data_IF_732406347344
#
_entry.id   IF_732406347344
#
_cell.length_a   1.000
_cell.length_b   1.000
_cell.length_c   1.000
_cell.angle_alpha   90.00
_cell.angle_beta   90.00
_cell.angle_gamma   90.00
#
_symmetry.space_group_name_H-M   'P 1'
#
loop_
_entity.id
_entity.type
_entity.pdbx_description
1 polymer ?
#
# COMPACT_ATOMS: atom_id res chain seq x y z
N UNK A 1 49.62 30.74 -26.74
CA UNK A 1 47.95 30.71 -25.96
C UNK A 1 47.27 29.44 -26.45
N UNK A 2 47.50 28.39 -25.91
CA UNK A 2 46.81 27.03 -26.81
C UNK A 2 45.65 26.59 -25.69
N UNK A 3 44.42 26.75 -26.11
CA UNK A 3 43.02 26.40 -25.56
C UNK A 3 43.23 24.77 -25.53
N UNK A 4 43.14 23.93 -24.59
CA UNK A 4 42.51 23.01 -24.40
C UNK A 4 41.14 22.83 -24.54
N UNK A 5 40.34 22.10 -25.10
CA UNK A 5 38.67 21.96 -25.30
C UNK A 5 39.22 20.27 -24.68
N UNK A 6 38.24 20.48 -23.43
CA UNK A 6 38.07 19.26 -23.16
C UNK A 6 36.36 18.39 -23.31
N UNK A 7 36.64 17.06 -24.10
CA UNK A 7 35.26 16.76 -24.74
C UNK A 7 35.09 15.63 -23.41
N UNK A 8 33.70 16.94 -22.95
CA UNK A 8 33.20 15.38 -21.60
C UNK A 8 32.27 14.42 -22.72
N UNK A 9 32.54 12.96 -22.00
CA UNK A 9 31.79 12.12 -22.64
C UNK A 9 30.42 11.97 -21.84
N UNK A 10 29.18 11.82 -22.36
CA UNK A 10 28.06 11.62 -22.42
C UNK A 10 27.71 10.26 -21.36
N UNK A 11 27.21 10.56 -20.13
CA UNK A 11 26.77 9.46 -18.80
C UNK A 11 26.06 9.06 -19.46
N UNK A 12 25.90 7.24 -19.52
CA UNK A 12 25.09 6.82 -20.10
C UNK A 12 24.32 6.14 -18.93
N UNK A 13 22.73 6.56 -19.35
CA UNK A 13 22.04 6.46 -18.29
C UNK A 13 21.24 5.05 -18.18
N UNK A 14 21.60 4.46 -17.27
CA UNK A 14 20.97 3.07 -16.81
C UNK A 14 19.57 3.23 -16.47
N UNK A 15 18.93 2.08 -17.53
CA UNK A 15 17.16 2.27 -17.54
C UNK A 15 17.29 1.55 -15.95
N UNK A 16 15.70 2.22 -15.61
CA UNK A 16 15.06 2.01 -14.48
C UNK A 16 14.96 0.44 -14.26
N UNK A 17 14.91 0.24 -12.95
CA UNK A 17 14.46 -1.09 -12.24
C UNK A 17 13.18 -1.09 -12.45
N UNK A 18 13.04 -2.51 -12.78
CA UNK A 18 11.68 -3.28 -13.06
C UNK A 18 11.19 -3.35 -11.81
N UNK A 19 9.37 -2.47 -11.59
CA UNK A 19 8.79 -3.09 -10.69
C UNK A 19 8.93 -4.59 -10.82
N UNK A 20 8.64 -5.35 -9.09
CA UNK A 20 8.40 -6.59 -8.99
C UNK A 20 7.22 -6.91 -8.76
N UNK A 21 6.66 -6.80 -9.90
CA UNK A 21 5.09 -8.07 -10.04
C UNK A 21 5.15 -9.08 -9.26
N UNK A 22 4.27 -8.69 -7.97
CA UNK A 22 4.05 -9.58 -6.90
C UNK A 22 2.57 -10.01 -7.27
N UNK A 23 2.52 -11.33 -7.51
CA UNK A 23 1.33 -12.51 -7.80
C UNK A 23 0.69 -13.26 -6.50
N UNK A 24 -0.54 -11.66 -6.39
CA UNK A 24 -1.04 -12.35 -4.74
C UNK A 24 -2.55 -13.23 -5.23
N UNK A 25 -2.14 -14.67 -5.17
CA UNK A 25 -3.28 -15.27 -5.45
C UNK A 25 -4.18 -15.18 -4.21
N UNK A 26 -5.26 -15.48 -4.59
CA UNK A 26 -6.82 -15.06 -3.50
C UNK A 26 -7.22 -14.09 -3.33
N UNK A 27 -7.65 -12.94 -4.06
CA UNK A 27 -8.34 -11.84 -3.70
C UNK A 27 -10.02 -11.82 -3.39
N UNK A 28 -10.16 -11.80 -2.29
CA UNK A 28 -11.79 -11.54 -1.71
C UNK A 28 -12.46 -10.76 -2.20
N UNK A 29 -12.22 -9.71 -3.41
CA UNK A 29 -12.93 -8.98 -4.16
C UNK A 29 -14.36 -9.51 -4.46
N UNK A 30 -14.41 -11.36 -4.78
CA UNK A 30 -15.40 -12.02 -5.62
C UNK A 30 -17.02 -11.92 -4.56
N UNK A 31 -16.92 -11.35 -3.24
CA UNK A 31 -18.01 -11.26 -2.30
C UNK A 31 -18.37 -9.67 -2.05
N UNK A 32 -18.04 -8.94 -2.91
CA UNK A 32 -18.23 -7.55 -2.30
C UNK A 32 -19.00 -7.46 -3.69
N UNK A 33 -19.99 -8.03 -3.87
CA UNK A 33 -20.55 -8.24 -5.60
C UNK A 33 -22.03 -7.47 -5.93
N UNK A 34 -22.75 -7.56 -4.84
CA UNK A 34 -24.34 -7.38 -4.62
C UNK A 34 -24.38 -5.82 -4.25
N UNK A 35 -24.14 -5.51 -3.28
CA UNK A 35 -24.07 -4.30 -3.18
C UNK A 35 -23.48 -3.24 -3.40
N UNK A 36 -22.20 -3.50 -4.17
CA UNK A 36 -22.07 -2.45 -4.82
C UNK A 36 -22.06 -2.10 -6.05
N UNK A 37 -22.75 -3.16 -6.84
CA UNK A 37 -23.65 -3.19 -7.80
C UNK A 37 -24.88 -2.43 -7.95
N UNK A 38 -25.35 -2.00 -6.85
CA UNK A 38 -26.91 -1.38 -6.50
C UNK A 38 -26.20 0.15 -6.85
N UNK A 39 -25.00 0.44 -5.95
CA UNK A 39 -24.73 1.59 -5.78
C UNK A 39 -23.97 2.20 -7.46
N UNK A 40 -23.42 1.24 -7.77
CA UNK A 40 -22.23 1.74 -8.84
C UNK A 40 -22.46 0.52 -10.06
N UNK A 41 -23.77 0.45 -10.73
CA UNK A 41 -23.92 -0.22 -11.70
C UNK A 41 -23.14 -0.12 -12.92
N UNK A 42 -21.86 0.79 -13.34
CA UNK A 42 -20.93 0.53 -13.90
C UNK A 42 -19.19 0.02 -13.90
N UNK A 43 -19.59 0.43 -12.17
CA UNK A 43 -18.56 -0.77 -11.71
C UNK A 43 -18.58 -2.67 -12.29
N UNK A 44 -18.89 -2.57 -13.52
CA UNK A 44 -18.71 -4.17 -13.54
C UNK A 44 -17.49 -4.61 -12.91
N UNK A 45 -18.30 -5.27 -12.02
CA UNK A 45 -17.32 -6.45 -11.20
C UNK A 45 -16.05 -6.47 -11.18
N UNK A 46 -14.65 -5.55 -10.71
CA UNK A 46 -13.57 -6.06 -10.73
C UNK A 46 -13.00 -7.35 -10.79
N UNK A 47 -13.17 -7.95 -11.84
CA UNK A 47 -12.24 -8.98 -12.46
C UNK A 47 -10.81 -9.02 -12.22
N UNK A 48 -10.43 -10.09 -11.18
CA UNK A 48 -9.23 -10.17 -10.84
C UNK A 48 -8.14 -10.15 -11.51
N UNK A 49 -8.76 -10.80 -13.42
CA UNK A 49 -8.22 -10.96 -14.47
C UNK A 49 -8.35 -9.43 -14.99
N UNK A 50 -8.87 -8.47 -15.06
CA UNK A 50 -8.64 -7.38 -15.63
C UNK A 50 -8.05 -6.25 -14.99
N UNK A 51 -7.37 -6.61 -13.97
CA UNK A 51 -5.85 -5.56 -13.15
C UNK A 51 -4.81 -5.88 -14.16
N UNK A 52 -4.63 -4.99 -14.41
CA UNK A 52 -3.48 -4.79 -14.52
C UNK A 52 -1.86 -4.18 -13.92
N UNK A 53 -2.34 -3.42 -12.77
CA UNK A 53 -1.19 -3.59 -11.67
C UNK A 53 -2.23 -3.45 -10.11
N UNK A 54 -1.38 -3.05 -9.08
CA UNK A 54 -1.76 -2.86 -7.61
C UNK A 54 -1.34 -2.48 -6.74
N UNK A 55 -0.74 -1.23 -6.42
CA UNK A 55 -0.20 -0.15 -5.22
C UNK A 55 -0.61 -0.37 -4.21
N UNK A 56 0.26 -0.59 -3.50
CA UNK A 56 -0.14 -0.54 -1.69
C UNK A 56 0.13 1.11 -1.04
N UNK A 57 -1.17 1.51 -0.88
CA UNK A 57 -1.05 3.20 -0.71
C UNK A 57 -0.70 3.28 0.69
N UNK A 58 -1.40 2.64 1.60
CA UNK A 58 -0.92 2.37 3.19
C UNK A 58 -1.53 0.90 3.76
N UNK A 59 -0.59 0.61 4.58
CA UNK A 59 -1.24 -0.50 5.76
C UNK A 59 -0.74 -0.37 7.32
N UNK A 60 -1.73 -0.28 7.94
CA UNK A 60 -1.92 -0.01 8.76
C UNK A 60 -2.64 -1.45 9.72
N UNK A 61 -1.70 -1.89 10.67
CA UNK A 61 -2.49 -2.85 11.51
C UNK A 61 -1.81 -3.09 13.13
N UNK A 62 -2.98 -3.06 13.61
CA UNK A 62 -3.18 -2.60 15.13
C UNK A 62 -2.90 -4.15 15.66
N UNK A 63 -2.05 -4.60 16.70
CA UNK A 63 -1.76 -5.58 17.09
C UNK A 63 -1.33 -5.53 18.69
N UNK A 64 -2.13 -6.41 19.89
CA UNK A 64 -1.82 -6.90 20.72
C UNK A 64 -0.99 -7.82 21.06
N UNK A 65 0.56 -7.72 22.00
CA UNK A 65 1.34 -8.54 22.24
C UNK A 65 1.92 -8.32 23.87
N UNK A 66 1.87 -9.27 24.84
CA UNK A 66 1.97 -9.09 26.17
C UNK A 66 1.50 -8.36 26.41
N UNK A 67 0.11 -7.96 26.22
CA UNK A 67 -0.62 -7.22 27.40
C UNK A 67 -0.69 -5.67 26.79
N UNK A 68 0.43 -5.27 25.71
CA UNK A 68 0.66 -3.92 25.13
C UNK A 68 0.46 -4.37 23.83
N UNK A 69 -0.57 -2.57 23.62
CA UNK A 69 -0.91 -2.38 22.02
C UNK A 69 0.24 -1.79 20.94
N UNK A 70 0.36 -2.02 20.15
CA UNK A 70 0.93 -1.52 19.14
C UNK A 70 0.74 -1.39 17.78
N UNK A 71 0.73 -0.87 17.38
CA UNK A 71 0.79 -0.01 15.47
C UNK A 71 1.86 -0.24 14.60
N UNK A 72 2.12 -1.21 13.35
CA UNK A 72 2.89 -0.80 12.49
C UNK A 72 1.76 -0.29 11.39
N UNK A 73 2.44 0.87 10.69
CA UNK A 73 1.88 1.38 9.45
C UNK A 73 3.13 1.36 8.40
N UNK A 74 2.73 1.23 7.58
CA UNK A 74 3.25 0.87 6.23
C UNK A 74 2.76 2.15 4.90
N UNK A 75 3.05 2.93 4.38
CA UNK A 75 2.48 3.93 3.50
C UNK A 75 3.23 4.24 2.51
N UNK A 76 3.07 4.50 0.97
CA UNK A 76 3.43 5.39 0.13
C UNK A 76 4.06 6.61 0.58
N UNK A 77 5.60 7.09 0.50
CA UNK A 77 5.90 8.65 1.19
C UNK A 77 6.56 8.84 -0.50
N UNK A 78 6.10 10.25 -0.66
CA UNK A 78 6.94 10.83 -1.71
C UNK A 78 8.39 11.26 -1.61
N UNK A 79 9.26 10.79 -2.48
CA UNK A 79 10.32 11.21 -1.85
C UNK A 79 11.43 11.73 -3.16
N UNK A 80 12.44 12.44 -3.03
CA UNK A 80 13.62 13.37 -4.09
C UNK A 80 13.61 12.37 -5.51
N UNK A 81 13.63 10.59 -4.69
CA UNK A 81 13.77 9.85 -6.00
C UNK A 81 12.69 8.94 -6.47
N UNK A 82 11.35 9.60 -6.02
CA UNK A 82 10.11 8.95 -6.33
C UNK A 82 9.42 8.94 -5.02
N UNK A 83 8.53 7.77 -5.37
CA UNK A 83 8.01 7.19 -3.74
C UNK A 83 8.06 5.78 -3.54
N UNK A 84 8.04 5.57 -2.44
CA UNK A 84 8.83 4.85 -1.63
C UNK A 84 8.16 4.18 -0.41
N UNK A 85 7.95 2.78 0.11
CA UNK A 85 7.06 2.14 1.39
C UNK A 85 7.85 2.86 2.23
N UNK A 86 7.34 3.39 3.25
CA UNK A 86 7.24 3.88 5.06
C UNK A 86 7.40 2.85 5.75
N UNK A 87 8.07 2.58 6.77
CA UNK A 87 7.70 2.14 7.88
C UNK A 87 7.91 2.80 9.12
N UNK A 88 6.29 3.04 9.55
CA UNK A 88 7.08 3.33 11.18
C UNK A 88 5.82 2.25 11.93
N UNK A 89 6.50 2.45 13.18
CA UNK A 89 6.06 1.65 14.54
C UNK A 89 6.00 2.32 15.68
N UNK A 90 4.62 1.88 16.28
CA UNK A 90 4.35 2.17 17.31
C UNK A 90 3.79 1.71 18.44
N UNK A 91 4.05 1.96 19.90
CA UNK A 91 3.75 1.85 20.96
C UNK A 91 2.59 2.74 21.58
N UNK A 92 1.12 1.92 21.59
CA UNK A 92 0.48 3.02 22.62
C UNK A 92 0.62 2.93 23.95
N UNK A 93 0.59 3.74 24.61
CA UNK A 93 -0.35 4.27 26.04
C UNK A 93 -1.33 3.96 26.76
N UNK A 94 -1.59 3.98 27.75
CA UNK A 94 -2.78 3.78 28.70
C UNK A 94 -3.95 4.60 27.64
N UNK A 95 -3.87 5.48 27.45
CA UNK A 95 -4.97 6.51 26.63
C UNK A 95 -5.08 6.33 25.24
N UNK A 96 -4.51 5.06 24.86
CA UNK A 96 -4.24 4.88 23.20
C UNK A 96 -3.10 6.22 22.82
N UNK A 97 -3.00 6.76 23.04
CA UNK A 97 -1.46 7.46 22.06
C UNK A 97 -0.68 7.06 21.68
N UNK A 98 -0.62 7.27 20.29
CA UNK A 98 0.68 6.53 19.97
C UNK A 98 2.04 7.16 19.79
N UNK A 99 2.96 6.29 20.68
CA UNK A 99 4.32 6.87 20.56
C UNK A 99 5.27 5.99 19.59
N UNK A 100 5.96 6.75 18.87
CA UNK A 100 7.29 6.12 17.96
C UNK A 100 8.20 5.59 18.61
N UNK A 101 8.00 3.92 17.74
CA UNK A 101 9.45 3.40 18.13
C UNK A 101 10.20 3.52 17.30
N UNK A 102 11.30 2.97 17.98
CA UNK A 102 12.77 3.60 16.79
C UNK A 102 12.79 2.14 16.29
N UNK A 103 13.13 1.98 15.02
CA UNK A 103 13.55 1.36 13.89
C UNK A 103 14.99 1.62 13.43
N UNK A 104 15.54 0.19 12.98
CA UNK A 104 17.33 -0.02 12.93
C UNK A 104 17.02 0.89 11.66
N UNK A 105 18.39 1.36 11.39
CA UNK A 105 18.78 2.29 10.21
C UNK A 105 18.56 1.71 8.99
N UNK A 106 17.84 2.44 8.06
CA UNK A 106 17.42 1.81 6.64
C UNK A 106 16.21 0.86 6.76
N UNK A 107 15.66 0.19 7.78
CA UNK A 107 14.59 -0.65 8.01
C UNK A 107 13.51 -0.15 7.79
N UNK A 108 13.24 1.49 7.39
CA UNK A 108 12.63 2.34 7.50
C UNK A 108 11.94 2.50 6.44
N UNK A 109 12.23 1.96 5.40
CA UNK A 109 12.28 2.20 3.85
C UNK A 109 12.22 0.61 3.00
N UNK A 110 11.26 0.82 2.26
CA UNK A 110 10.68 -0.24 1.34
C UNK A 110 10.79 -2.22 2.66
N UNK A 111 10.29 -1.96 3.60
CA UNK A 111 10.11 -2.99 4.46
C UNK A 111 9.93 -4.31 3.63
N UNK A 112 10.38 -5.49 3.65
CA UNK A 112 10.22 -6.74 3.31
C UNK A 112 9.02 -7.14 4.34
N UNK A 113 8.14 -8.30 3.22
CA UNK A 113 6.97 -8.92 4.12
C UNK A 113 7.07 -9.48 4.82
N UNK A 114 8.89 -10.46 5.26
CA UNK A 114 9.05 -10.93 5.85
C UNK A 114 9.38 -10.30 7.59
N UNK A 115 9.94 -8.92 7.45
CA UNK A 115 10.25 -8.18 8.02
C UNK A 115 9.09 -7.27 8.70
N UNK A 116 8.37 -7.05 7.96
CA UNK A 116 6.83 -6.38 8.60
C UNK A 116 5.83 -7.41 9.47
N UNK A 117 6.41 -8.58 8.81
CA UNK A 117 5.80 -9.98 9.89
C UNK A 117 6.00 -10.09 11.17
N UNK A 118 7.21 -10.03 11.17
CA UNK A 118 8.13 -10.28 12.26
C UNK A 118 7.44 -9.04 13.62
N UNK A 119 6.98 -7.78 13.28
CA UNK A 119 6.21 -7.30 14.16
C UNK A 119 5.02 -7.92 15.13
N UNK A 120 4.13 -8.81 14.66
CA UNK A 120 3.05 -8.98 14.78
C UNK A 120 2.95 -10.58 14.67
N UNK A 121 3.98 -11.13 14.78
CA UNK A 121 4.48 -12.67 14.56
C UNK A 121 3.65 -13.36 16.50
N UNK A 122 2.91 -14.09 16.12
CA UNK A 122 2.62 -14.03 17.42
C UNK A 122 1.16 -13.40 18.80
N UNK A 123 1.07 -11.96 17.63
CA UNK A 123 0.57 -10.73 18.23
C UNK A 123 -1.28 -11.62 18.13
N UNK A 124 -1.96 -10.99 19.12
CA UNK A 124 -3.59 -10.94 18.57
C UNK A 124 -3.49 -9.63 17.50
N UNK A 125 -4.30 -9.61 16.65
CA UNK A 125 -4.46 -8.69 15.69
C UNK A 125 -5.97 -8.27 15.70
N UNK A 126 -5.92 -6.72 16.49
CA UNK A 126 -6.61 -5.70 16.59
C UNK A 126 -7.23 -5.91 15.49
N UNK A 127 -6.82 -5.24 14.44
CA UNK A 127 -7.45 -4.28 13.03
C UNK A 127 -5.92 -4.40 12.31
N UNK A 128 -6.89 -4.50 11.14
CA UNK A 128 -6.04 -4.81 10.12
C UNK A 128 -6.76 -3.32 8.93
N UNK A 129 -5.88 -2.76 8.08
CA UNK A 129 -6.26 -2.07 7.36
C UNK A 129 -5.48 -1.61 6.36
N UNK A 130 -6.37 -1.94 4.73
CA UNK A 130 -5.24 -1.68 3.60
C UNK A 130 -5.95 -0.74 2.76
N UNK A 131 -5.37 0.54 2.29
CA UNK A 131 -5.43 1.49 1.24
C UNK A 131 -4.62 0.69 -0.13
N UNK A 132 -5.54 0.60 -1.45
CA UNK A 132 -4.43 0.15 -2.52
C UNK A 132 -5.16 0.84 -3.79
N UNK A 133 -4.51 1.02 -4.66
CA UNK A 133 -4.83 1.55 -6.17
C UNK A 133 -4.74 0.39 -6.96
N UNK A 134 -5.72 0.29 -7.85
CA UNK A 134 -5.54 -0.86 -9.01
C UNK A 134 -5.56 -0.04 -10.06
N UNK A 135 -4.79 -0.51 -11.23
CA UNK A 135 -5.18 0.10 -12.68
C UNK A 135 -5.60 -1.22 -13.28
N UNK A 136 -6.56 -0.91 -14.00
CA UNK A 136 -7.44 -1.80 -15.18
C UNK A 136 -6.56 -2.10 -16.38
N UNK A 137 -6.94 -2.76 -17.10
CA UNK A 137 -6.33 -3.46 -18.40
C UNK A 137 -6.75 -2.52 -19.42
N UNK A 138 -8.08 -1.60 -18.90
CA UNK A 138 -8.97 -0.34 -19.53
C UNK A 138 -8.48 0.59 -19.68
N UNK A 139 -7.58 1.32 -18.51
CA UNK A 139 -6.95 2.37 -17.90
C UNK A 139 -7.68 2.77 -16.89
N UNK A 140 -8.80 2.57 -16.41
CA UNK A 140 -8.87 2.69 -15.03
C UNK A 140 -8.55 2.58 -13.87
N UNK A 141 -8.67 3.37 -12.83
CA UNK A 141 -8.18 3.61 -11.68
C UNK A 141 -8.90 3.37 -10.77
N UNK A 142 -8.85 2.56 -9.80
CA UNK A 142 -9.74 2.35 -8.88
C UNK A 142 -8.72 2.28 -7.10
N UNK A 143 -9.11 3.33 -6.71
CA UNK A 143 -8.84 3.00 -5.03
C UNK A 143 -9.38 2.40 -3.86
N UNK A 144 -9.42 1.46 -3.39
CA UNK A 144 -9.82 0.61 -2.43
C UNK A 144 -9.19 1.03 -0.94
N UNK A 145 -10.07 0.65 -0.13
CA UNK A 145 -9.73 0.35 1.31
C UNK A 145 -10.25 -0.54 1.88
N UNK A 146 -9.42 -1.64 2.57
CA UNK A 146 -10.16 -2.58 3.26
C UNK A 146 -10.08 -2.38 4.87
N UNK A 147 -10.80 -2.92 5.68
CA UNK A 147 -10.66 -3.36 7.11
C UNK A 147 -10.93 -4.60 7.41
N UNK A 148 -9.96 -5.20 7.85
CA UNK A 148 -10.00 -6.54 8.36
C UNK A 148 -10.74 -7.40 7.16
N UNK A 149 -10.16 -7.65 6.21
CA UNK A 149 -10.46 -8.03 5.00
C UNK A 149 -11.72 -7.80 4.45
N UNK A 150 -12.47 -6.78 4.84
CA UNK A 150 -13.48 -6.40 3.87
C UNK A 150 -13.41 -4.73 3.15
N UNK A 151 -13.86 -4.97 1.78
CA UNK A 151 -13.65 -3.69 1.63
C UNK A 151 -14.63 -2.98 2.34
N UNK A 152 -14.42 -1.43 2.39
CA UNK A 152 -15.44 -0.47 3.15
C UNK A 152 -15.18 0.81 2.18
N UNK A 153 -13.98 1.16 1.08
CA UNK A 153 -14.29 2.11 0.94
C UNK A 153 -13.75 1.41 -0.64
N UNK A 154 -14.34 2.29 -1.93
CA UNK A 154 -14.23 2.17 -2.78
C UNK A 154 -14.54 3.69 -3.57
N UNK A 155 -13.28 4.06 -4.57
CA UNK A 155 -13.41 5.46 -5.13
C UNK A 155 -12.72 4.85 -6.66
N UNK A 156 -14.22 5.32 -7.54
CA UNK A 156 -13.35 5.62 -8.81
C UNK A 156 -13.86 6.67 -9.57
N UNK A 157 -13.12 7.49 -10.62
CA UNK A 157 -13.55 8.63 -10.77
C UNK A 157 -13.94 8.50 -12.43
N UNK A 158 -13.58 7.42 -12.79
CA UNK A 158 -13.83 7.31 -14.18
C UNK A 158 -15.21 6.80 -14.09
N UNK A 159 -15.66 6.10 -13.24
CA UNK A 159 -17.45 5.36 -13.25
C UNK A 159 -18.01 6.83 -12.25
N UNK A 160 -17.73 7.43 -12.10
CA UNK A 160 -18.58 8.23 -11.22
C UNK A 160 -19.33 7.62 -9.62
N UNK A 161 -17.79 6.74 -9.08
CA UNK A 161 -18.58 6.06 -7.75
C UNK A 161 -17.75 6.05 -6.60
N UNK A 162 -18.58 6.20 -5.79
CA UNK A 162 -18.20 6.00 -4.50
C UNK A 162 -18.70 5.26 -3.19
N UNK A 163 -18.10 4.63 -2.75
CA UNK A 163 -18.62 3.86 -1.89
C UNK A 163 -18.40 3.77 -0.48
N UNK A 164 -18.59 4.15 0.60
CA UNK A 164 -18.13 4.07 1.85
C UNK A 164 -19.06 3.87 2.64
N UNK A 165 -18.60 2.80 3.35
CA UNK A 165 -19.56 1.92 4.81
C UNK A 165 -18.40 2.28 6.14
N UNK A 166 -19.83 2.91 7.07
CA UNK A 166 -18.97 2.50 8.77
C UNK A 166 -18.55 1.76 9.05
#
# INVERSE_FOLDING_TARGET
MKERHQHVAPKSTKPATKVSQVKSKNLHIAKVNQEMQSNCPDIQLIDPKNISSRESLAHNIHYRKDGEVFRVRVFLEDGNNGSFQKLVHYKEDKDGFPHILPLPKGKEREPSAEYLKSFYAGAEILHDEKDYRLELKDGREISISEINGKIVKLNSEQDDCLIEKE
#
